data_IF_887341887662
#
_entry.id   IF_887341887662
#
_cell.length_a   1.000
_cell.length_b   1.000
_cell.length_c   1.000
_cell.angle_alpha   90.00
_cell.angle_beta   90.00
_cell.angle_gamma   90.00
#
_symmetry.space_group_name_H-M   'P 1'
#
loop_
_entity.id
_entity.type
_entity.pdbx_description
1 polymer ?
#
# COMPACT_ATOMS: atom_id res chain seq x y z
N UNK A 1 -24.89 -13.31 9.82
CA UNK A 1 -24.22 -13.49 11.25
C UNK A 1 -22.84 -13.93 10.61
N UNK A 2 -22.06 -13.81 9.53
CA UNK A 2 -21.08 -14.02 8.80
C UNK A 2 -19.69 -13.51 9.01
N UNK A 3 -19.95 -12.27 10.06
CA UNK A 3 -19.31 -11.22 10.21
C UNK A 3 -17.92 -11.69 11.70
N UNK A 4 -18.83 -12.54 12.36
CA UNK A 4 -18.05 -12.45 13.40
C UNK A 4 -17.49 -14.61 13.67
N UNK A 5 -17.32 -15.10 12.30
CA UNK A 5 -16.70 -16.06 11.96
C UNK A 5 -15.56 -16.61 12.42
N UNK A 6 -14.88 -15.05 12.24
CA UNK A 6 -13.56 -15.26 12.36
C UNK A 6 -13.25 -15.33 14.13
N UNK A 7 -14.52 -14.78 14.85
CA UNK A 7 -13.82 -14.49 16.53
C UNK A 7 -13.69 -15.98 17.05
N UNK A 8 -14.91 -17.43 16.57
CA UNK A 8 -15.23 -18.11 16.86
C UNK A 8 -14.51 -19.50 16.81
N UNK A 9 -13.77 -19.29 15.76
CA UNK A 9 -12.90 -20.21 15.16
C UNK A 9 -11.31 -20.14 14.75
N UNK A 10 -10.33 -20.81 15.22
CA UNK A 10 -8.98 -20.89 14.87
C UNK A 10 -8.85 -20.72 13.63
N UNK A 11 -9.80 -21.40 12.22
CA UNK A 11 -9.38 -21.68 10.82
C UNK A 11 -9.22 -20.18 10.55
N UNK A 12 -10.40 -19.68 10.26
CA UNK A 12 -10.72 -18.49 9.94
C UNK A 12 -10.34 -17.05 10.25
N UNK A 13 -9.73 -16.82 11.62
CA UNK A 13 -8.21 -16.19 12.41
C UNK A 13 -7.10 -16.59 11.33
N UNK A 14 -6.35 -17.81 11.45
CA UNK A 14 -5.61 -17.79 10.70
C UNK A 14 -5.59 -17.41 9.28
N UNK A 15 -6.28 -17.90 8.70
CA UNK A 15 -6.52 -17.68 6.79
C UNK A 15 -6.06 -16.09 6.81
N UNK A 16 -7.25 -15.58 7.73
CA UNK A 16 -6.49 -14.03 7.75
C UNK A 16 -5.42 -13.37 7.71
N UNK A 17 -5.20 -13.67 8.69
CA UNK A 17 -3.68 -13.42 9.13
C UNK A 17 -2.51 -13.59 7.73
N UNK A 18 -2.92 -14.86 7.38
CA UNK A 18 -1.82 -15.13 6.27
C UNK A 18 -2.54 -14.29 4.82
N UNK A 19 -3.87 -14.27 4.72
CA UNK A 19 -4.37 -13.39 3.24
C UNK A 19 -3.56 -12.03 3.72
N UNK A 20 -3.94 -11.30 4.69
CA UNK A 20 -3.37 -9.73 5.41
C UNK A 20 -1.84 -10.11 4.91
N UNK A 21 -0.97 -10.89 5.34
CA UNK A 21 0.70 -11.33 5.43
C UNK A 21 1.03 -11.14 4.05
N UNK A 22 0.29 -11.70 3.38
CA UNK A 22 0.42 -11.79 1.64
C UNK A 22 0.70 -10.93 1.14
N UNK A 23 -0.65 -9.75 1.21
CA UNK A 23 -1.04 -8.93 0.56
C UNK A 23 -0.06 -7.75 1.18
N UNK A 24 0.73 -7.94 2.49
CA UNK A 24 1.67 -6.66 2.90
C UNK A 24 2.87 -7.21 1.69
N UNK A 25 2.60 -8.09 2.28
CA UNK A 25 4.24 -8.88 1.73
C UNK A 25 4.61 -8.49 0.23
N UNK A 26 3.50 -8.88 0.05
CA UNK A 26 3.84 -8.43 -1.72
C UNK A 26 3.63 -7.07 -2.27
N UNK A 27 2.51 -6.13 -1.32
CA UNK A 27 3.14 -4.52 -1.13
C UNK A 27 4.44 -4.11 -1.08
N UNK A 28 5.27 -4.96 -0.37
CA UNK A 28 6.63 -3.98 0.02
C UNK A 28 7.53 -5.03 -1.04
N UNK A 29 7.28 -5.94 -1.56
CA UNK A 29 7.89 -6.65 -2.55
C UNK A 29 7.83 -5.75 -3.80
N UNK A 30 6.91 -5.88 -4.36
CA UNK A 30 6.78 -4.73 -5.25
C UNK A 30 7.03 -2.94 -5.43
N UNK A 31 6.82 -2.28 -3.98
CA UNK A 31 7.34 -1.24 -3.56
C UNK A 31 9.18 -1.33 -4.10
N UNK A 32 9.89 -2.50 -3.21
CA UNK A 32 11.00 -2.38 -3.09
C UNK A 32 11.62 -2.59 -4.57
N UNK A 33 11.18 -3.79 -5.08
CA UNK A 33 11.94 -4.63 -6.32
C UNK A 33 11.72 -3.42 -7.33
N UNK A 34 10.31 -2.71 -7.46
CA UNK A 34 10.52 -1.33 -8.18
C UNK A 34 10.95 -0.62 -8.38
N UNK A 35 11.04 0.06 -7.25
CA UNK A 35 12.41 1.41 -6.57
C UNK A 35 13.77 0.69 -7.21
N UNK A 36 13.92 0.06 -6.70
CA UNK A 36 15.66 -0.75 -6.85
C UNK A 36 15.66 -1.17 -8.75
N UNK A 37 14.78 -1.27 -9.71
CA UNK A 37 14.93 -1.36 -10.89
C UNK A 37 14.50 0.13 -11.47
N UNK A 38 14.07 1.09 -10.90
CA UNK A 38 14.04 2.88 -11.29
C UNK A 38 15.09 2.73 -11.03
N UNK A 39 16.08 2.48 -9.86
CA UNK A 39 17.34 3.27 -9.39
C UNK A 39 18.22 2.45 -10.54
N UNK A 40 18.15 1.52 -11.17
CA UNK A 40 18.85 0.47 -11.72
C UNK A 40 19.01 1.70 -13.07
N UNK A 41 17.84 1.45 -13.43
CA UNK A 41 17.70 2.18 -14.80
C UNK A 41 17.56 3.68 -14.89
N UNK A 42 17.99 4.42 -13.75
CA UNK A 42 18.69 5.86 -13.54
C UNK A 42 20.04 5.32 -13.75
N UNK A 43 20.78 4.94 -13.25
CA UNK A 43 21.69 5.05 -12.84
C UNK A 43 22.74 4.15 -13.95
N UNK A 44 21.51 3.46 -15.12
CA UNK A 44 22.22 2.89 -16.52
C UNK A 44 21.80 4.17 -17.72
N UNK A 45 21.38 5.59 -16.97
CA UNK A 45 21.32 6.32 -17.96
C UNK A 45 19.87 6.31 -18.94
N UNK A 46 19.23 5.62 -18.90
CA UNK A 46 18.06 4.97 -19.20
C UNK A 46 16.54 6.36 -19.06
N UNK A 47 16.84 6.82 -18.50
CA UNK A 47 15.99 7.29 -17.95
C UNK A 47 15.93 8.78 -16.97
N UNK A 48 14.98 10.03 -17.42
CA UNK A 48 15.37 10.97 -16.89
C UNK A 48 14.84 11.04 -15.36
N UNK A 49 15.56 12.20 -14.73
CA UNK A 49 15.38 12.41 -13.12
C UNK A 49 14.00 12.83 -12.90
N UNK A 50 13.12 13.20 -13.88
CA UNK A 50 11.92 13.58 -13.53
C UNK A 50 11.18 12.05 -13.75
N UNK A 51 11.22 11.35 -14.48
CA UNK A 51 10.56 10.00 -14.51
C UNK A 51 10.97 8.78 -13.42
N UNK A 52 12.28 9.42 -13.03
CA UNK A 52 12.67 8.46 -11.32
C UNK A 52 11.87 8.70 -10.28
N UNK A 53 11.78 9.92 -10.28
CA UNK A 53 10.64 10.92 -9.15
C UNK A 53 9.39 10.55 -8.94
N UNK A 54 8.58 10.67 -10.59
CA UNK A 54 7.45 10.33 -10.29
C UNK A 54 6.91 9.15 -10.23
N UNK A 55 7.92 7.71 -10.62
CA UNK A 55 7.38 6.47 -10.48
C UNK A 55 8.06 6.00 -8.78
N UNK A 56 9.38 7.03 -7.92
CA UNK A 56 9.37 6.81 -7.32
C UNK A 56 8.18 7.27 -6.01
N UNK A 57 7.51 8.42 -6.45
CA UNK A 57 6.62 8.52 -5.54
C UNK A 57 5.54 7.80 -5.43
N UNK A 58 5.03 6.83 -6.61
CA UNK A 58 4.28 5.82 -6.52
C UNK A 58 4.40 4.65 -6.22
N UNK A 59 6.07 4.38 -6.20
CA UNK A 59 6.45 2.91 -5.29
C UNK A 59 6.65 3.44 -3.89
N UNK A 60 7.22 3.95 -3.34
CA UNK A 60 7.49 4.42 -1.87
C UNK A 60 6.29 4.21 -1.14
N UNK A 61 4.97 4.51 -1.50
CA UNK A 61 3.55 4.62 -0.51
C UNK A 61 3.38 2.88 -0.60
N UNK A 62 3.66 2.00 -1.40
CA UNK A 62 3.22 0.83 -1.59
C UNK A 62 4.62 0.13 -0.53
N UNK A 63 5.54 0.16 -0.50
CA UNK A 63 6.85 -0.17 0.31
C UNK A 63 6.54 0.19 1.72
N UNK A 64 5.83 1.33 1.73
CA UNK A 64 5.60 1.82 3.24
C UNK A 64 4.39 0.95 4.08
N UNK A 65 3.40 1.50 2.85
CA UNK A 65 2.20 0.22 3.54
C UNK A 65 2.35 -1.07 3.71
N UNK A 66 3.06 -2.07 3.05
CA UNK A 66 3.79 -3.26 2.72
C UNK A 66 4.71 -3.74 4.23
N UNK A 67 5.49 -2.68 4.61
CA UNK A 67 6.26 -2.66 5.85
C UNK A 67 5.50 -2.57 6.86
N UNK A 68 4.54 -1.16 7.06
CA UNK A 68 3.62 -1.01 8.15
C UNK A 68 2.81 -2.03 8.17
N UNK A 69 1.91 -3.15 7.00
CA UNK A 69 1.05 -4.06 7.32
C UNK A 69 2.18 -5.71 8.31
N UNK A 70 3.21 -5.29 7.44
CA UNK A 70 4.10 -6.92 8.69
C UNK A 70 4.48 -6.39 9.87
N UNK A 71 4.53 -4.76 10.13
CA UNK A 71 4.68 -4.45 11.79
C UNK A 71 3.20 -4.52 12.29
N UNK A 72 2.41 -4.75 11.38
CA UNK A 72 0.77 -4.40 12.85
C UNK A 72 0.36 -6.00 12.37
N UNK A 73 1.26 -6.69 11.97
CA UNK A 73 1.02 -8.10 12.63
C UNK A 73 1.98 -8.66 13.66
N UNK A 74 2.75 -7.81 14.38
CA UNK A 74 3.69 -7.97 15.96
C UNK A 74 2.38 -7.59 17.09
N UNK A 75 2.19 -8.58 17.68
CA UNK A 75 1.30 -8.19 18.89
C UNK A 75 1.56 -6.76 19.34
N UNK A 76 2.83 -6.64 19.35
CA UNK A 76 3.10 -5.13 20.31
C UNK A 76 2.91 -3.55 19.37
N UNK A 77 2.77 -4.20 18.41
CA UNK A 77 2.39 -3.09 17.61
C UNK A 77 0.85 -2.43 17.77
N UNK A 78 0.16 -3.78 17.82
CA UNK A 78 -0.86 -3.87 17.31
C UNK A 78 -1.79 -3.37 18.54
N UNK A 79 -0.89 -3.66 20.15
CA UNK A 79 -1.26 -2.83 21.08
C UNK A 79 -1.28 -1.55 21.50
N UNK A 80 0.06 -0.75 20.90
CA UNK A 80 0.20 -0.03 20.54
C UNK A 80 -0.83 1.37 19.90
N UNK A 81 -1.37 0.63 18.96
CA UNK A 81 -1.73 0.92 17.58
C UNK A 81 -3.29 0.86 18.68
N UNK A 82 -3.85 0.25 19.51
CA UNK A 82 -5.32 0.05 20.26
C UNK A 82 -4.94 1.20 21.56
N UNK A 83 -4.20 1.53 21.49
CA UNK A 83 -3.96 2.97 22.68
C UNK A 83 -3.97 4.06 21.72
N UNK A 84 -4.10 4.02 20.69
CA UNK A 84 -3.73 5.80 19.59
C UNK A 84 -5.72 5.42 18.94
N UNK A 85 -6.16 4.43 18.85
CA UNK A 85 -7.40 4.07 17.84
C UNK A 85 -8.04 3.13 18.99
N UNK A 86 -9.50 3.35 19.36
CA UNK A 86 -10.32 2.57 20.19
C UNK A 86 -10.85 1.23 19.46
N UNK A 87 -9.65 0.02 19.00
CA UNK A 87 -9.79 -0.99 18.23
C UNK A 87 -9.67 -2.06 18.94
N UNK A 88 -10.10 -3.23 18.99
CA UNK A 88 -10.06 -4.26 19.84
C UNK A 88 -8.49 -5.07 19.41
N UNK A 89 -8.03 -5.04 19.97
CA UNK A 89 -6.18 -5.62 19.53
C UNK A 89 -6.42 -7.51 19.50
N UNK A 90 -5.81 -7.82 18.17
CA UNK A 90 -6.33 -9.03 17.80
C UNK A 90 -7.60 -9.51 17.40
N UNK A 91 -8.00 -8.56 16.54
CA UNK A 91 -9.57 -9.34 15.53
C UNK A 91 -8.69 -9.24 14.67
N UNK A 92 -8.70 -10.51 13.88
CA UNK A 92 -8.54 -10.38 12.59
C UNK A 92 -9.00 -9.53 11.66
N UNK A 93 -10.37 -9.40 12.05
CA UNK A 93 -11.14 -8.46 10.70
C UNK A 93 -10.75 -7.19 11.22
N UNK A 94 -9.53 -6.51 12.18
CA UNK A 94 -9.36 -5.57 12.29
C UNK A 94 -7.49 -5.33 11.90
N UNK A 95 -7.10 -6.31 11.54
CA UNK A 95 -6.15 -6.51 11.10
C UNK A 95 -6.26 -6.54 9.12
N UNK A 96 -7.36 -6.93 9.20
CA UNK A 96 -7.61 -6.61 7.23
C UNK A 96 -8.05 -5.63 6.99
N UNK A 97 -8.95 -4.66 8.06
CA UNK A 97 -9.05 -3.55 7.67
C UNK A 97 -7.98 -2.45 7.84
N UNK A 98 -7.18 -2.46 8.23
CA UNK A 98 -6.08 -1.41 8.83
C UNK A 98 -4.98 -2.15 7.51
N UNK A 99 -4.74 -3.06 7.21
CA UNK A 99 -4.30 -3.73 5.92
C UNK A 99 -4.67 -2.86 4.78
N UNK A 100 -5.70 -2.66 4.50
CA UNK A 100 -6.70 -2.68 3.38
C UNK A 100 -7.03 -1.31 2.91
N UNK A 101 -6.22 -0.47 4.42
CA UNK A 101 -6.57 0.73 4.26
C UNK A 101 -5.42 1.44 4.11
N UNK A 102 -4.33 0.99 4.42
CA UNK A 102 -2.97 1.07 4.61
C UNK A 102 -2.73 1.51 3.05
N UNK A 103 -3.23 -0.28 2.07
CA UNK A 103 -3.18 -0.27 0.83
C UNK A 103 -4.11 0.90 0.03
N UNK A 104 -5.44 1.11 0.41
CA UNK A 104 -6.16 2.55 -0.13
C UNK A 104 -5.28 3.68 -0.10
N UNK A 105 -4.71 3.98 1.13
CA UNK A 105 -4.32 5.19 1.21
C UNK A 105 -2.86 5.23 -0.01
N UNK A 106 -1.83 4.25 -0.10
CA UNK A 106 -0.84 4.15 -0.68
C UNK A 106 -1.81 4.27 -2.25
N UNK A 107 -2.14 3.48 -2.84
CA UNK A 107 -3.45 3.92 -3.73
C UNK A 107 -3.88 5.24 -3.98
N UNK A 108 -4.48 5.61 -3.12
CA UNK A 108 -5.09 7.37 -2.97
C UNK A 108 -3.41 8.21 -3.56
N UNK A 109 -2.65 8.01 -2.67
CA UNK A 109 -1.26 9.03 -3.15
C UNK A 109 -0.69 8.65 -4.66
N UNK A 110 -0.66 7.41 -4.78
CA UNK A 110 -0.36 6.87 -6.38
C UNK A 110 -1.07 7.65 -7.05
N UNK A 111 -2.77 7.79 -6.89
CA UNK A 111 -3.41 8.35 -8.36
C UNK A 111 -3.18 9.96 -8.24
N UNK A 112 -3.14 10.73 -7.42
CA UNK A 112 -2.54 11.67 -7.22
C UNK A 112 -2.17 12.28 -8.12
N UNK A 113 -0.68 11.58 -8.47
CA UNK A 113 1.09 11.29 -8.91
C UNK A 113 0.32 11.28 -10.23
N UNK A 114 -0.15 10.87 -10.87
CA UNK A 114 -0.52 10.28 -12.26
C UNK A 114 -1.61 11.04 -12.77
N UNK A 115 -2.23 12.05 -12.12
CA UNK A 115 -3.01 13.28 -12.61
C UNK A 115 -2.19 13.98 -13.52
N UNK A 116 -2.40 13.50 -14.68
CA UNK A 116 -2.33 14.37 -15.66
C UNK A 116 -2.60 15.86 -16.22
N UNK A 117 -1.94 17.02 -16.34
CA UNK A 117 -2.03 17.75 -16.35
C UNK A 117 -3.50 17.91 -17.01
N UNK A 118 -4.71 18.90 -16.95
CA UNK A 118 -5.68 19.01 -17.70
C UNK A 118 -5.46 19.18 -19.10
N UNK A 119 -5.59 18.93 -20.54
CA UNK A 119 -5.85 18.65 -21.43
C UNK A 119 -6.20 20.61 -21.79
N UNK A 120 -5.07 21.13 -21.92
CA UNK A 120 -5.37 22.65 -21.97
C UNK A 120 -6.30 22.95 -23.33
N UNK A 121 -7.27 23.74 -23.28
CA UNK A 121 -8.40 24.29 -24.71
C UNK A 121 -7.37 24.22 -26.05
N UNK A 122 -6.18 24.84 -26.11
CA UNK A 122 -5.27 24.68 -26.96
C UNK A 122 -4.85 23.52 -28.05
N UNK A 123 -4.68 22.79 -26.72
CA UNK A 123 -4.36 21.78 -27.65
C UNK A 123 -5.47 20.78 -28.10
N UNK A 124 -6.71 21.02 -28.36
CA UNK A 124 -8.68 20.99 -28.73
C UNK A 124 -8.41 21.83 -30.11
N UNK A 125 -8.01 23.09 -29.76
CA UNK A 125 -7.53 24.10 -30.94
C UNK A 125 -6.94 24.17 -31.69
N UNK A 126 -5.45 23.02 -31.64
CA UNK A 126 -4.65 22.89 -32.72
C UNK A 126 -4.84 21.74 -33.60
N UNK A 127 -6.16 21.36 -33.12
CA UNK A 127 -6.13 20.01 -34.25
C UNK A 127 -7.72 19.68 -35.02
N UNK A 128 -7.93 21.16 -35.09
CA UNK A 128 -8.90 21.34 -36.27
C UNK A 128 -8.00 22.37 -37.29
#
# INVERSE_FOLDING_TARGET
MLANFGERHATPRILTLIAGGILSGLSLLVGLVGSLLQLLAYAAGSESAGKFWQNEQTLLPFAAAGLLGLLFLWAAVQRAVARLLPIRPGSPVNYLTVVLGLLLVANQLSTQVTAQPPLTYSELLAQD
#
